data_IF_762013891508
#
_entry.id   IF_762013891508
#
_cell.length_a   1.000
_cell.length_b   1.000
_cell.length_c   1.000
_cell.angle_alpha   90.00
_cell.angle_beta   90.00
_cell.angle_gamma   90.00
#
_symmetry.space_group_name_H-M   'P 1'
#
loop_
_entity.id
_entity.type
_entity.pdbx_description
1 polymer ?
#
# COMPACT_ATOMS: atom_id res chain seq x y z
N UNK A 1 -7.58 32.57 1.65
CA UNK A 1 -6.98 31.41 2.80
C UNK A 1 -8.34 30.52 2.53
N UNK A 2 -8.14 29.28 2.53
CA UNK A 2 -9.54 27.88 2.47
C UNK A 2 -9.20 27.70 4.02
N UNK A 3 -10.44 27.06 4.18
CA UNK A 3 -10.55 26.49 5.19
C UNK A 3 -11.53 25.28 5.21
N UNK A 4 -11.34 24.16 6.07
CA UNK A 4 -11.97 23.22 5.86
C UNK A 4 -12.04 22.43 7.54
N UNK A 5 -12.66 21.24 8.13
CA UNK A 5 -12.94 20.82 9.14
C UNK A 5 -11.44 19.87 8.90
N UNK A 6 -11.17 18.36 7.97
CA UNK A 6 -10.02 18.16 8.03
C UNK A 6 -9.03 18.82 6.90
N UNK A 7 -7.70 18.68 6.84
CA UNK A 7 -6.98 18.79 6.29
C UNK A 7 -6.18 17.84 5.76
N UNK A 8 -5.89 17.05 4.48
CA UNK A 8 -5.36 15.85 4.68
C UNK A 8 -3.90 16.31 3.55
N UNK A 9 -2.77 15.97 4.04
CA UNK A 9 -1.34 16.27 3.14
C UNK A 9 -1.18 14.73 2.45
N UNK A 10 -1.21 14.58 1.32
CA UNK A 10 -0.80 13.67 0.09
C UNK A 10 -1.54 12.95 0.04
N UNK A 11 -1.34 12.92 -1.62
CA UNK A 11 -2.28 12.21 -2.61
C UNK A 11 -2.29 11.11 -2.92
N UNK A 12 -1.51 10.39 -2.10
CA UNK A 12 -1.59 8.87 -2.76
C UNK A 12 -2.68 7.91 -1.69
N UNK A 13 -2.73 6.74 -2.14
CA UNK A 13 -3.89 5.68 -1.75
C UNK A 13 -4.13 6.09 -0.03
N UNK A 14 -3.00 6.16 0.56
CA UNK A 14 -3.79 6.32 1.66
C UNK A 14 -4.56 7.55 2.22
N UNK A 15 -3.69 8.82 1.80
CA UNK A 15 -4.49 10.06 1.90
C UNK A 15 -6.05 10.51 1.02
N UNK A 16 -6.09 9.67 0.17
CA UNK A 16 -7.45 9.28 -0.36
C UNK A 16 -8.17 8.17 0.30
N UNK A 17 -7.92 7.33 1.13
CA UNK A 17 -8.66 6.60 1.81
C UNK A 17 -9.32 7.60 3.26
N UNK A 18 -8.35 8.30 3.71
CA UNK A 18 -8.51 9.36 4.61
C UNK A 18 -9.66 10.30 4.46
N UNK A 19 -9.20 10.75 3.71
CA UNK A 19 -10.39 11.88 2.92
C UNK A 19 -11.81 11.72 2.97
N UNK A 20 -11.68 10.41 1.90
CA UNK A 20 -13.09 9.61 1.56
C UNK A 20 -13.36 9.37 2.46
N UNK A 21 -13.20 8.81 3.47
CA UNK A 21 -14.02 8.30 4.91
C UNK A 21 -14.01 9.36 5.96
N UNK A 22 -13.32 10.88 5.81
CA UNK A 22 -13.63 11.95 6.72
C UNK A 22 -14.55 12.56 6.38
N UNK A 23 -14.90 12.44 5.01
CA UNK A 23 -15.84 12.59 4.15
C UNK A 23 -17.25 12.39 4.23
N UNK A 24 -17.32 10.65 4.27
CA UNK A 24 -18.53 10.25 4.37
C UNK A 24 -18.87 10.42 5.57
N UNK A 25 -18.12 11.03 6.64
CA UNK A 25 -18.74 10.85 7.89
C UNK A 25 -19.72 12.60 8.26
N UNK A 26 -19.08 13.01 7.14
CA UNK A 26 -20.35 14.90 7.36
C UNK A 26 -18.92 15.56 7.10
N UNK A 27 -17.46 15.88 6.64
CA UNK A 27 -16.88 16.47 7.22
C UNK A 27 -16.26 17.57 5.99
N UNK A 28 -16.47 18.74 6.22
CA UNK A 28 -15.39 18.97 4.47
C UNK A 28 -14.07 18.97 4.99
N UNK A 29 -13.58 18.48 3.60
CA UNK A 29 -12.21 17.67 3.34
C UNK A 29 -11.25 18.76 2.69
N UNK A 30 -10.08 18.94 2.51
CA UNK A 30 -9.04 19.74 1.45
C UNK A 30 -8.07 18.64 1.72
N UNK A 31 -7.76 18.26 0.51
CA UNK A 31 -6.91 17.15 0.36
C UNK A 31 -5.39 17.71 -0.90
N UNK A 32 -4.62 18.20 0.23
CA UNK A 32 -3.63 18.60 -0.31
C UNK A 32 -1.87 17.63 -1.31
N UNK A 33 -2.53 17.72 -2.22
CA UNK A 33 -1.30 16.92 -2.56
C UNK A 33 -0.21 16.92 -4.33
N UNK A 34 0.75 17.00 -4.83
CA UNK A 34 0.98 16.61 -5.90
C UNK A 34 1.19 15.09 -6.44
N UNK A 35 1.41 15.02 -7.81
CA UNK A 35 2.09 13.96 -8.02
C UNK A 35 3.57 14.19 -7.86
N UNK A 36 4.39 12.70 -7.72
CA UNK A 36 5.69 12.96 -7.73
C UNK A 36 6.35 11.63 -8.33
N UNK A 37 7.40 11.53 -8.85
CA UNK A 37 7.57 10.45 -9.68
C UNK A 37 8.29 9.76 -8.41
N UNK A 38 7.99 8.18 -8.67
CA UNK A 38 8.54 7.09 -7.31
C UNK A 38 7.20 6.92 -6.20
N UNK A 39 6.15 7.40 -6.28
CA UNK A 39 5.07 7.44 -5.42
C UNK A 39 4.87 5.56 -5.40
N UNK A 40 4.71 5.48 -4.00
CA UNK A 40 4.77 4.12 -3.96
C UNK A 40 3.21 3.14 -4.27
N UNK A 41 2.36 4.60 -4.57
CA UNK A 41 0.78 3.55 -4.73
C UNK A 41 0.88 3.16 -5.93
N UNK A 42 1.08 3.72 -6.71
CA UNK A 42 1.07 3.28 -8.14
C UNK A 42 2.31 2.25 -8.85
N UNK A 43 3.29 1.88 -8.30
CA UNK A 43 4.46 1.28 -8.34
C UNK A 43 4.16 -0.10 -7.85
N UNK A 44 3.38 -0.41 -6.26
CA UNK A 44 2.83 -1.20 -6.00
C UNK A 44 2.19 -2.80 -6.47
N UNK A 45 2.54 -3.48 -6.38
CA UNK A 45 2.06 -5.17 -7.18
C UNK A 45 0.76 -5.19 -6.86
N UNK A 46 0.14 -4.53 -5.93
CA UNK A 46 -1.30 -5.10 -5.26
C UNK A 46 -1.70 -6.03 -4.56
N UNK A 47 -0.41 -6.69 -4.07
CA UNK A 47 -0.86 -7.81 -3.05
C UNK A 47 -1.35 -7.41 -1.70
N UNK A 48 -2.58 -8.55 -0.90
CA UNK A 48 -3.03 -8.67 -0.19
C UNK A 48 -2.77 -9.67 0.78
N UNK A 49 -1.71 -9.86 1.54
CA UNK A 49 -0.91 -10.85 1.82
C UNK A 49 -0.68 -10.92 3.54
N UNK A 50 -1.86 -10.74 4.04
CA UNK A 50 -1.18 -10.73 5.76
C UNK A 50 -1.15 -12.30 5.93
N UNK A 51 -1.70 -13.01 5.37
CA UNK A 51 -0.99 -14.77 6.03
C UNK A 51 0.13 -15.26 5.07
N UNK A 52 0.51 -14.90 4.01
CA UNK A 52 1.72 -14.98 4.12
C UNK A 52 3.22 -14.28 3.87
N UNK A 53 2.73 -13.00 4.69
CA UNK A 53 3.60 -12.35 5.19
C UNK A 53 3.80 -12.56 6.48
N UNK A 54 2.86 -13.33 7.15
CA UNK A 54 2.43 -13.48 8.33
C UNK A 54 4.17 -13.62 9.66
N UNK A 55 5.08 -13.87 9.12
CA UNK A 55 6.63 -13.94 9.97
C UNK A 55 6.97 -12.49 10.28
N UNK A 56 6.43 -11.84 9.15
CA UNK A 56 7.05 -10.63 9.18
C UNK A 56 6.54 -9.45 9.84
N UNK A 57 5.35 -9.91 10.53
CA UNK A 57 4.21 -8.89 11.62
C UNK A 57 4.84 -9.27 12.91
N UNK A 58 5.17 -8.03 13.86
CA UNK A 58 5.59 -8.19 14.91
C UNK A 58 4.71 -8.75 16.14
N UNK A 59 3.87 -8.79 16.14
CA UNK A 59 2.80 -8.97 17.07
C UNK A 59 1.13 -9.29 16.62
N UNK A 60 0.53 -9.70 17.25
CA UNK A 60 -1.24 -9.95 17.01
C UNK A 60 -1.75 -8.76 16.66
N UNK A 61 -2.19 -7.64 17.46
CA UNK A 61 -1.87 -6.65 17.18
C UNK A 61 -2.70 -6.35 15.77
N UNK A 62 -0.91 -5.94 15.26
CA UNK A 62 -0.87 -5.97 13.92
C UNK A 62 -0.77 -6.48 12.76
N UNK A 63 -0.92 -7.93 13.50
CA UNK A 63 -1.94 -9.13 12.47
C UNK A 63 -3.00 -8.83 12.25
N UNK A 64 -4.06 -8.77 13.37
CA UNK A 64 -5.16 -8.51 13.12
C UNK A 64 -5.72 -7.21 12.46
N UNK A 65 -4.57 -6.09 12.66
CA UNK A 65 -4.91 -5.03 12.11
C UNK A 65 -4.39 -5.11 10.37
N UNK A 66 -3.86 -5.88 10.06
CA UNK A 66 -3.09 -6.22 8.18
C UNK A 66 -4.61 -7.21 7.75
N UNK A 67 -5.03 -8.41 8.58
CA UNK A 67 -6.10 -9.30 8.47
C UNK A 67 -7.33 -8.69 8.51
N UNK A 68 -7.52 -6.88 9.56
CA UNK A 68 -8.85 -6.23 8.98
C UNK A 68 -8.74 -5.89 7.63
N UNK A 69 -7.66 -5.02 7.31
CA UNK A 69 -7.47 -4.41 5.86
C UNK A 69 -7.56 -4.95 4.88
N UNK A 70 -7.04 -6.60 4.96
CA UNK A 70 -7.43 -7.56 3.81
C UNK A 70 -9.23 -7.50 3.85
N UNK A 71 -9.50 -7.88 4.87
CA UNK A 71 -11.46 -8.41 5.02
C UNK A 71 -12.49 -7.61 4.74
N UNK A 72 -11.63 -6.26 4.87
CA UNK A 72 -12.38 -5.64 4.15
C UNK A 72 -12.49 -5.28 2.74
N UNK A 73 -11.76 -5.69 1.41
CA UNK A 73 -11.52 -5.02 0.83
C UNK A 73 -13.40 -5.54 -0.34
N UNK A 74 -13.43 -6.80 0.19
CA UNK A 74 -14.69 -6.90 -0.67
C UNK A 74 -15.83 -5.82 -0.49
N UNK A 75 -15.96 -5.81 0.58
CA UNK A 75 -17.08 -4.48 0.88
C UNK A 75 -16.68 -3.14 0.03
N UNK A 76 -15.04 -3.01 0.58
CA UNK A 76 -14.97 -1.64 0.01
C UNK A 76 -14.62 -1.37 -1.47
N UNK A 77 -14.75 -2.55 -2.32
CA UNK A 77 -14.63 -2.45 -3.62
C UNK A 77 -15.80 -1.64 -3.91
N UNK A 78 -16.82 -2.54 -3.33
CA UNK A 78 -18.12 -2.75 -4.10
C UNK A 78 -18.84 -0.93 -3.82
N UNK A 79 -18.58 -0.72 -2.80
CA UNK A 79 -18.52 0.75 -2.14
C UNK A 79 -18.24 1.67 -3.13
N UNK A 80 -17.05 1.37 -3.46
CA UNK A 80 -16.48 2.06 -4.50
C UNK A 80 -16.95 1.91 -5.99
N UNK A 81 -17.31 0.84 -6.22
CA UNK A 81 -18.03 0.60 -7.52
C UNK A 81 -19.12 1.27 -7.91
N UNK A 82 -19.92 1.62 -6.21
CA UNK A 82 -21.44 2.02 -6.27
C UNK A 82 -21.42 3.63 -6.72
N UNK A 83 -20.82 3.95 -5.96
CA UNK A 83 -20.07 5.25 -6.47
C UNK A 83 -19.64 5.96 -7.64
N UNK A 84 -18.64 5.24 -8.18
CA UNK A 84 -17.49 5.47 -9.51
C UNK A 84 -17.78 4.80 -10.57
N UNK A 85 -18.59 3.51 -10.96
CA UNK A 85 -18.57 3.09 -12.11
C UNK A 85 -17.92 2.64 -12.11
N UNK A 86 -16.56 2.21 -11.36
CA UNK A 86 -15.24 1.61 -11.75
C UNK A 86 -15.36 0.56 -11.53
N UNK A 87 -15.20 -1.18 -11.89
CA UNK A 87 -14.54 -2.19 -11.33
C UNK A 87 -13.07 -2.69 -11.29
N UNK A 88 -12.98 -2.19 -9.96
CA UNK A 88 -11.34 -2.87 -9.87
C UNK A 88 -10.90 -4.54 -9.45
N UNK A 89 -10.20 -4.78 -10.33
CA UNK A 89 -10.09 -6.10 -11.03
C UNK A 89 -9.35 -6.36 -9.43
N UNK A 90 -9.99 -7.70 -8.70
CA UNK A 90 -9.31 -8.19 -7.41
C UNK A 90 -9.36 -9.86 -7.13
N UNK A 91 -8.42 -10.33 -7.26
CA UNK A 91 -7.70 -11.90 -7.12
C UNK A 91 -8.06 -12.33 -6.18
N UNK A 92 -8.77 -13.65 -5.75
CA UNK A 92 -9.08 -13.92 -4.74
C UNK A 92 -8.97 -15.64 -4.62
N UNK A 93 -8.16 -15.89 -5.14
CA UNK A 93 -7.67 -17.05 -5.26
C UNK A 93 -6.78 -17.55 -4.50
N UNK A 94 -6.34 -17.24 -3.44
CA UNK A 94 -5.42 -17.29 -2.66
C UNK A 94 -3.86 -16.77 -3.20
N UNK A 95 -3.29 -16.46 -2.53
CA UNK A 95 -1.47 -16.90 -2.34
C UNK A 95 -0.79 -18.27 -2.10
N UNK A 96 -0.10 -18.78 -2.88
CA UNK A 96 0.86 -19.66 -2.67
C UNK A 96 2.44 -19.02 -2.26
N UNK A 97 2.62 -19.62 -1.22
CA UNK A 97 3.76 -19.48 -0.88
C UNK A 97 4.89 -20.72 -0.70
N UNK A 98 5.84 -20.60 -1.87
CA UNK A 98 6.76 -21.43 -2.21
C UNK A 98 7.68 -22.08 -1.18
N UNK A 99 7.78 -23.36 -0.79
CA UNK A 99 8.68 -23.52 0.08
C UNK A 99 10.09 -24.77 -0.97
N UNK A 100 11.33 -24.28 -0.43
CA UNK A 100 12.24 -24.97 -1.36
C UNK A 100 12.99 -26.01 -0.36
N UNK A 101 12.51 -26.41 0.87
CA UNK A 101 13.07 -27.21 1.57
C UNK A 101 11.69 -28.40 1.77
N UNK A 102 12.65 -29.38 2.49
CA UNK A 102 11.50 -30.56 2.94
C UNK A 102 11.14 -30.44 4.42
N UNK A 103 12.07 -29.53 5.16
CA UNK A 103 11.86 -29.23 6.82
C UNK A 103 9.98 -28.64 7.00
N UNK A 104 10.47 -29.14 8.23
CA UNK A 104 8.67 -28.87 8.86
C UNK A 104 8.67 -27.70 8.87
N UNK A 105 7.83 -26.68 8.08
CA UNK A 105 7.20 -25.66 7.99
C UNK A 105 6.14 -25.48 8.58
N UNK A 106 6.37 -24.40 9.98
CA UNK A 106 5.80 -24.05 10.40
C UNK A 106 4.44 -23.55 9.75
N UNK A 107 3.21 -23.53 9.42
CA UNK A 107 1.86 -23.56 8.80
C UNK A 107 0.91 -22.56 9.72
N UNK A 108 0.69 -21.25 9.32
CA UNK A 108 -0.02 -20.41 9.66
C UNK A 108 -1.58 -21.11 10.18
N UNK A 109 -2.46 -20.77 10.69
CA UNK A 109 -3.73 -21.17 11.07
C UNK A 109 -4.89 -20.63 9.52
N UNK A 110 -5.01 -21.56 9.33
CA UNK A 110 -6.58 -21.50 7.85
C UNK A 110 -5.35 -21.68 7.03
N UNK A 111 -4.08 -22.09 6.99
CA UNK A 111 -3.51 -22.20 5.52
C UNK A 111 -3.56 -23.78 5.42
N UNK A 112 -3.23 -24.18 3.44
CA UNK A 112 -2.92 -25.61 3.61
C UNK A 112 -1.56 -25.61 2.76
N UNK A 113 -1.60 -27.15 3.06
CA UNK A 113 0.05 -27.42 2.92
C UNK A 113 -0.46 -28.37 1.36
N UNK A 114 0.02 -27.63 -0.22
CA UNK A 114 0.15 -28.41 -1.32
C UNK A 114 1.46 -28.83 -1.54
N UNK A 115 1.42 -29.94 -1.37
CA UNK A 115 3.12 -31.16 -1.74
C UNK A 115 3.60 -30.66 -3.19
N UNK A 116 4.81 -31.01 -3.22
CA UNK A 116 5.36 -30.93 -4.80
C UNK A 116 4.42 -31.45 -5.88
N UNK A 117 3.59 -32.48 -5.41
CA UNK A 117 2.64 -33.37 -6.91
C UNK A 117 1.56 -32.29 -7.16
N UNK A 118 1.13 -31.91 -6.04
CA UNK A 118 -0.30 -31.29 -6.54
C UNK A 118 -0.10 -30.06 -6.44
N UNK A 119 1.34 -29.15 -6.29
CA UNK A 119 1.33 -28.31 -6.61
C UNK A 119 2.17 -27.91 -8.47
N UNK A 120 2.41 -28.91 -8.68
CA UNK A 120 2.66 -29.00 -10.74
C UNK A 120 1.10 -29.38 -11.30
N UNK A 121 0.41 -29.95 -10.76
CA UNK A 121 -0.95 -30.09 -11.17
C UNK A 121 -1.50 -28.59 -11.03
N UNK A 122 -1.00 -27.71 -10.33
CA UNK A 122 -1.86 -26.79 -9.69
C UNK A 122 -1.55 -25.63 -10.93
N UNK A 123 -0.53 -25.41 -10.77
CA UNK A 123 0.81 -24.89 -11.54
C UNK A 123 1.53 -25.23 -12.16
N UNK A 124 1.15 -25.67 -13.19
CA UNK A 124 2.12 -26.20 -14.34
C UNK A 124 3.20 -25.75 -14.70
N UNK A 125 3.39 -24.28 -14.60
CA UNK A 125 4.65 -23.24 -15.13
C UNK A 125 5.41 -23.18 -14.21
N UNK A 126 5.19 -23.36 -13.21
CA UNK A 126 6.54 -23.26 -12.05
C UNK A 126 7.28 -24.38 -12.23
N UNK A 127 8.82 -23.86 -11.59
CA UNK A 127 9.60 -24.61 -11.32
C UNK A 127 9.63 -25.96 -10.12
N UNK A 128 10.46 -26.35 -10.15
CA UNK A 128 10.69 -27.47 -9.09
C UNK A 128 11.04 -27.02 -7.50
N UNK A 129 9.77 -26.89 -6.66
CA UNK A 129 9.92 -27.04 -5.10
C UNK A 129 9.07 -27.96 -4.23
N UNK A 130 9.74 -28.11 -3.04
CA UNK A 130 9.33 -28.96 -1.95
C UNK A 130 7.97 -29.07 -1.50
N UNK A 131 7.15 -28.05 -2.69
CA UNK A 131 5.77 -27.38 -2.03
C UNK A 131 5.44 -26.41 -2.16
N UNK A 132 4.15 -25.76 -1.14
CA UNK A 132 3.86 -24.71 -1.05
C UNK A 132 2.69 -24.60 0.00
N UNK A 133 3.14 -23.75 0.59
CA UNK A 133 1.59 -22.72 1.52
C UNK A 133 0.46 -22.02 0.98
N UNK A 134 -0.67 -22.95 0.66
CA UNK A 134 -1.63 -21.91 0.16
C UNK A 134 -2.64 -20.98 1.66
N UNK A 135 -2.12 -19.55 1.37
CA UNK A 135 -3.01 -18.72 2.34
C UNK A 135 -4.08 -18.52 1.34
N UNK A 136 -5.34 -19.18 1.71
CA UNK A 136 -6.82 -19.07 0.56
C UNK A 136 -7.58 -17.87 0.60
N UNK A 137 -7.08 -17.20 1.62
CA UNK A 137 -8.25 -15.64 2.26
C UNK A 137 -7.50 -14.25 1.37
N UNK A 138 -5.97 -14.83 0.98
CA UNK A 138 -5.04 -13.90 0.77
C UNK A 138 -5.39 -13.59 -1.02
N UNK A 139 -4.75 -12.37 -1.50
CA UNK A 139 -5.22 -12.34 -3.20
C UNK A 139 -4.08 -11.10 -3.10
N UNK A 140 -4.75 -10.27 -4.62
CA UNK A 140 -4.09 -8.99 -4.88
C UNK A 140 -5.55 -8.20 -5.74
N UNK A 141 -5.64 -6.91 -5.75
CA UNK A 141 -5.92 -6.01 -6.17
C UNK A 141 -5.32 -5.30 -7.35
N UNK A 142 -5.95 -5.16 -8.09
CA UNK A 142 -5.38 -3.99 -9.48
C UNK A 142 -4.45 -2.79 -8.73
N UNK A 143 -3.77 -2.30 -8.38
CA UNK A 143 -3.60 -1.41 -7.70
C UNK A 143 -3.73 -0.03 -8.65
N UNK A 144 -3.65 0.05 -9.83
CA UNK A 144 -3.37 1.31 -10.77
C UNK A 144 -5.21 1.55 -10.97
N UNK A 145 -6.35 0.79 -11.40
CA UNK A 145 -7.35 1.03 -11.45
C UNK A 145 -7.92 1.36 -9.93
N UNK A 146 -7.51 0.42 -8.91
CA UNK A 146 -7.80 0.94 -7.55
C UNK A 146 -7.81 2.64 -7.53
N UNK A 147 -6.46 3.00 -7.64
CA UNK A 147 -5.90 4.36 -8.12
C UNK A 147 -7.01 5.56 -8.31
N UNK A 148 -7.21 5.00 -9.94
CA UNK A 148 -8.32 5.56 -10.51
C UNK A 148 -9.68 5.74 -9.88
N UNK A 149 -10.12 4.55 -9.30
CA UNK A 149 -11.98 4.44 -8.65
C UNK A 149 -11.31 5.55 -7.54
N UNK A 150 -10.59 5.69 -6.75
CA UNK A 150 -10.21 6.38 -5.32
C UNK A 150 -10.21 7.73 -5.80
N UNK A 151 -9.45 7.95 -6.87
CA UNK A 151 -9.42 9.29 -6.88
C UNK A 151 -10.84 9.71 -8.01
N UNK A 152 -11.50 9.08 -8.48
CA UNK A 152 -12.48 9.21 -8.91
C UNK A 152 -13.71 9.68 -7.57
N UNK A 153 -13.41 8.71 -6.99
CA UNK A 153 -14.60 8.69 -5.54
C UNK A 153 -14.45 10.04 -5.20
N UNK A 154 -13.32 11.02 -4.50
CA UNK A 154 -12.45 11.78 -4.21
C UNK A 154 -12.95 12.88 -4.72
N UNK A 155 -12.40 13.04 -6.21
CA UNK A 155 -13.55 13.86 -6.82
C UNK A 155 -14.66 14.52 -7.15
N UNK A 156 -16.06 13.74 -6.87
CA UNK A 156 -16.92 13.28 -7.30
C UNK A 156 -17.85 14.07 -5.91
N UNK A 157 -16.85 13.77 -4.84
CA UNK A 157 -17.50 14.34 -3.66
C UNK A 157 -17.35 15.82 -3.76
N UNK A 158 -18.65 16.62 -3.17
CA UNK A 158 -18.32 18.07 -2.98
C UNK A 158 -18.08 18.67 -1.84
N UNK A 159 -17.86 17.64 -0.74
CA UNK A 159 -17.26 18.23 0.55
C UNK A 159 -16.20 17.82 0.36
N UNK A 160 -15.34 17.80 -0.77
CA UNK A 160 -13.87 17.52 -0.77
C UNK A 160 -13.16 18.22 -2.05
N UNK A 161 -12.63 19.05 -1.31
CA UNK A 161 -11.44 19.68 -2.50
C UNK A 161 -10.21 19.39 -2.87
N UNK A 162 -9.59 19.55 -3.54
CA UNK A 162 -8.06 18.77 -4.15
C UNK A 162 -7.50 19.54 -5.20
N UNK A 163 -7.05 20.00 -4.33
CA UNK A 163 -5.20 20.92 -4.14
C UNK A 163 -4.15 20.30 -4.61
N UNK A 164 -3.90 20.45 -5.64
CA UNK A 164 -2.75 20.24 -6.60
C UNK A 164 -1.20 20.89 -6.59
N UNK A 165 -0.68 20.76 -5.23
CA UNK A 165 0.45 21.56 -5.09
C UNK A 165 1.05 20.80 -3.97
N UNK A 166 2.53 21.44 -4.03
CA UNK A 166 3.38 20.89 -3.10
C UNK A 166 3.38 22.02 -1.83
N UNK A 167 3.59 21.04 -0.82
CA UNK A 167 3.85 21.61 0.44
C UNK A 167 5.23 22.46 0.94
N UNK A 168 5.57 23.32 1.66
CA UNK A 168 6.48 24.17 1.58
C UNK A 168 6.68 23.95 3.42
N UNK A 169 5.48 23.77 4.18
CA UNK A 169 5.53 23.54 5.72
C UNK A 169 4.13 23.55 6.21
N UNK A 170 4.28 23.47 7.34
CA UNK A 170 2.48 23.08 8.39
C UNK A 170 3.26 23.93 9.48
N UNK A 171 2.05 24.48 10.20
CA UNK A 171 2.33 25.09 11.41
C UNK A 171 1.02 24.55 12.41
N UNK A 172 1.29 23.37 13.14
CA UNK A 172 0.53 22.98 13.84
C UNK A 172 0.05 23.24 15.03
N UNK A 173 0.84 24.40 15.66
CA UNK A 173 0.74 25.23 17.11
C UNK A 173 -0.15 26.12 17.19
N UNK A 174 -0.81 26.71 16.25
CA UNK A 174 -1.79 27.41 16.13
C UNK A 174 -3.17 26.48 16.22
N UNK A 175 -3.91 27.24 17.09
CA UNK A 175 -5.64 26.55 17.46
C UNK A 175 -6.23 25.45 16.23
N UNK A 176 -6.01 25.96 15.39
CA UNK A 176 -5.96 24.94 13.96
C UNK A 176 -4.99 25.30 12.89
N UNK A 177 -4.24 24.14 12.26
CA UNK A 177 -3.31 23.80 11.93
C UNK A 177 -3.50 24.53 10.55
N UNK A 178 -2.25 24.85 10.44
CA UNK A 178 -2.04 25.41 8.42
C UNK A 178 -1.06 25.28 7.76
N UNK A 179 -1.21 25.44 7.09
CA UNK A 179 -0.62 24.12 5.56
C UNK A 179 -0.43 25.51 5.06
N UNK A 180 1.41 25.83 4.63
CA UNK A 180 1.70 26.24 3.86
C UNK A 180 1.87 25.96 2.09
N UNK A 181 1.47 26.56 1.27
CA UNK A 181 2.17 25.77 0.26
C UNK A 181 3.01 26.44 -0.81
N UNK A 182 3.16 25.97 -1.56
CA UNK A 182 4.53 26.27 -2.31
C UNK A 182 4.56 27.68 -3.61
N UNK A 183 3.32 28.04 -3.26
CA UNK A 183 2.86 29.31 -4.17
C UNK A 183 2.19 30.61 -2.93
N UNK A 184 2.56 30.03 -1.74
CA UNK A 184 1.89 30.86 -1.14
C UNK A 184 0.93 30.75 0.19
N UNK A 185 -0.26 30.02 -0.92
CA UNK A 185 -1.34 30.29 0.01
C UNK A 185 -1.47 29.40 0.94
N UNK A 186 -2.46 29.77 1.87
CA UNK A 186 -2.71 29.07 3.22
C UNK A 186 -3.89 28.40 2.49
N UNK A 187 -3.87 27.17 3.65
CA UNK A 187 -4.89 26.03 4.43
C UNK A 187 -5.27 25.44 5.35
N UNK A 188 -6.21 26.47 5.86
CA UNK A 188 -6.51 25.84 8.06
C UNK A 188 -7.38 24.64 7.66
N UNK A 189 -6.93 23.94 8.65
CA UNK A 189 -8.28 22.76 9.05
C UNK A 189 -8.54 22.66 10.75
N UNK A 190 -9.17 21.84 11.02
CA UNK A 190 -9.65 21.77 12.07
C UNK A 190 -9.05 20.62 12.99
N UNK A 191 -8.92 19.49 12.04
CA UNK A 191 -7.64 18.61 11.96
C UNK A 191 -6.64 18.50 10.87
N UNK A 192 -5.06 18.24 10.93
CA UNK A 192 -4.66 17.96 10.43
C UNK A 192 -4.09 16.09 9.83
N UNK A 193 -4.13 15.92 9.11
CA UNK A 193 -3.95 14.55 8.68
C UNK A 193 -2.62 14.63 8.03
N UNK A 194 -1.46 13.95 7.95
CA UNK A 194 -0.11 13.34 7.15
C UNK A 194 0.39 12.25 6.71
N UNK A 195 -0.34 12.42 5.49
CA UNK A 195 -0.05 11.18 4.73
C UNK A 195 0.83 11.22 3.45
N UNK A 196 1.91 11.77 3.82
CA UNK A 196 2.55 11.77 2.55
C UNK A 196 3.89 10.99 2.14
N UNK A 197 3.81 9.38 2.36
CA UNK A 197 4.21 8.45 1.85
C UNK A 197 6.22 8.90 1.97
N UNK A 198 6.47 8.32 1.28
CA UNK A 198 8.12 8.61 1.39
C UNK A 198 8.75 9.60 1.69
N UNK A 199 8.28 10.99 1.74
CA UNK A 199 8.68 12.46 1.79
C UNK A 199 8.01 12.77 3.15
N UNK A 200 7.54 12.17 4.12
CA UNK A 200 6.77 12.35 5.34
C UNK A 200 7.76 12.88 6.37
N UNK A 201 9.12 12.25 6.04
CA UNK A 201 10.25 13.09 6.75
C UNK A 201 10.87 14.43 6.09
N UNK A 202 10.40 15.15 5.40
CA UNK A 202 10.90 16.08 4.39
C UNK A 202 9.77 17.24 5.14
N UNK A 203 8.63 17.01 5.74
CA UNK A 203 7.43 17.96 5.81
C UNK A 203 8.11 18.68 7.28
N UNK A 204 8.46 20.20 6.94
CA UNK A 204 8.78 21.33 8.20
C UNK A 204 7.60 21.33 8.77
N UNK A 205 7.81 21.74 10.48
CA UNK A 205 6.96 22.40 10.96
C UNK A 205 5.56 21.45 11.63
N UNK A 206 6.72 20.09 11.56
CA UNK A 206 6.27 18.88 12.71
C UNK A 206 6.75 19.40 13.97
N UNK A 207 5.72 19.27 15.41
CA UNK A 207 6.59 19.27 16.21
C UNK A 207 7.76 18.11 16.36
N UNK A 208 8.18 17.07 15.69
CA UNK A 208 8.91 16.00 15.64
C UNK A 208 9.09 16.04 14.45
N UNK A 209 10.90 15.29 14.16
CA UNK A 209 11.04 14.35 12.99
C UNK A 209 10.29 13.04 13.11
N UNK A 210 9.99 12.67 11.63
CA UNK A 210 9.17 11.40 11.28
C UNK A 210 9.95 10.64 10.79
N UNK A 211 10.47 9.67 11.09
CA UNK A 211 11.05 8.50 11.21
C UNK A 211 11.23 7.60 9.72
N UNK A 212 10.51 7.93 8.75
CA UNK A 212 10.27 7.65 7.70
C UNK A 212 11.24 7.48 6.31
N UNK A 213 12.13 6.61 5.86
CA UNK A 213 12.71 7.19 4.81
C UNK A 213 11.90 6.36 3.32
N UNK A 214 12.61 6.34 2.35
CA UNK A 214 12.54 5.88 1.24
C UNK A 214 13.38 4.61 1.01
N UNK A 215 12.93 3.55 0.24
CA UNK A 215 13.17 2.14 -0.14
C UNK A 215 12.73 1.84 -1.11
N UNK A 216 13.92 1.89 -2.13
CA UNK A 216 13.70 1.44 -3.42
C UNK A 216 13.11 0.24 -3.42
N UNK A 217 11.47 0.21 -4.39
CA UNK A 217 11.87 -1.71 -5.52
C UNK A 217 11.56 -1.47 -6.50
N UNK A 218 11.96 -2.31 -6.93
CA UNK A 218 12.12 -2.19 -8.70
C UNK A 218 11.29 -3.30 -8.82
N UNK A 219 10.49 -3.25 -9.61
CA UNK A 219 9.60 -4.26 -10.19
C UNK A 219 9.49 -4.31 -12.10
N UNK A 220 9.66 -5.79 -12.51
CA UNK A 220 9.13 -6.17 -14.22
C UNK A 220 7.77 -6.40 -14.54
N UNK A 221 7.54 -6.48 -15.51
CA UNK A 221 6.28 -6.64 -15.98
C UNK A 221 6.71 -7.34 -17.36
N UNK A 222 5.99 -9.06 -17.34
CA UNK A 222 6.25 -9.53 -18.56
C UNK A 222 4.74 -9.91 -19.54
N UNK A 223 4.52 -10.25 -20.68
CA UNK A 223 4.04 -10.51 -21.42
C UNK A 223 3.27 -11.91 -21.61
N UNK A 224 2.93 -12.26 -20.16
CA UNK A 224 2.76 -13.62 -20.04
C UNK A 224 1.66 -13.82 -18.67
N UNK A 225 0.75 -14.56 -18.38
CA UNK A 225 0.52 -15.14 -17.19
C UNK A 225 1.16 -16.64 -16.89
N UNK A 226 2.44 -16.15 -16.09
CA UNK A 226 3.03 -17.25 -15.50
C UNK A 226 2.91 -18.42 -14.24
N UNK A 227 1.43 -17.73 -13.83
CA UNK A 227 0.51 -18.60 -12.38
C UNK A 227 -0.61 -17.93 -12.76
N UNK A 228 -1.44 -19.23 -12.12
CA UNK A 228 -2.93 -19.07 -11.58
C UNK A 228 -3.50 -18.01 -10.30
N UNK A 229 -2.14 -18.72 -9.21
CA UNK A 229 -2.32 -17.98 -8.30
C UNK A 229 -1.52 -16.82 -7.76
N UNK A 230 -1.28 -16.17 -6.99
CA UNK A 230 0.01 -14.85 -6.64
C UNK A 230 0.72 -15.88 -5.57
N UNK A 231 2.07 -16.10 -6.93
CA UNK A 231 2.77 -16.77 -5.85
C UNK A 231 4.21 -15.42 -5.28
N UNK A 232 4.57 -16.15 -3.78
CA UNK A 232 5.11 -15.29 -2.95
C UNK A 232 6.63 -16.65 -2.64
N UNK A 233 7.71 -16.15 -2.52
CA UNK A 233 8.45 -17.40 -2.10
C UNK A 233 9.69 -17.22 -3.28
N UNK A 234 10.66 -18.22 -3.07
CA UNK A 234 11.63 -17.87 -4.46
C UNK A 234 12.79 -16.99 -4.41
N UNK A 235 12.51 -16.15 -3.63
CA UNK A 235 12.94 -14.85 -3.72
C UNK A 235 12.83 -13.70 -4.31
N UNK A 236 11.65 -13.97 -4.50
CA UNK A 236 10.35 -12.54 -4.62
C UNK A 236 8.87 -13.09 -4.99
N UNK A 237 8.28 -12.24 -6.08
CA UNK A 237 6.56 -12.78 -6.37
C UNK A 237 6.59 -12.81 -7.22
N UNK A 238 5.46 -13.13 -8.02
CA UNK A 238 4.81 -13.28 -9.45
C UNK A 238 2.94 -12.71 -8.69
N UNK A 239 2.76 -11.70 -9.28
CA UNK A 239 1.36 -11.46 -9.43
C UNK A 239 0.89 -10.95 -10.88
N UNK A 240 -0.15 -12.22 -11.04
CA UNK A 240 -0.90 -12.47 -12.62
C UNK A 240 -1.87 -11.09 -12.76
N UNK A 241 -2.09 -10.83 -13.42
CA UNK A 241 -3.26 -10.04 -14.49
C UNK A 241 -3.65 -10.14 -15.41
N UNK A 242 -5.00 -10.39 -15.81
CA UNK A 242 -5.55 -10.92 -16.45
C UNK A 242 -6.62 -10.11 -16.82
N UNK A 243 -6.91 -9.28 -18.34
CA UNK A 243 -7.98 -8.47 -18.28
C UNK A 243 -8.63 -9.49 -19.51
N UNK A 244 -9.52 -10.18 -19.36
CA UNK A 244 -10.41 -11.03 -19.95
C UNK A 244 -11.66 -10.23 -20.95
N UNK A 245 -12.06 -9.34 -20.38
CA UNK A 245 -13.22 -7.80 -20.88
C UNK A 245 -12.39 -7.35 -21.42
N UNK A 246 -11.05 -6.75 -21.88
CA UNK A 246 -10.68 -5.71 -22.29
C UNK A 246 -10.60 -5.90 -23.97
N UNK A 247 -10.71 -4.74 -24.74
CA UNK A 247 -11.48 -4.61 -26.18
C UNK A 247 -10.13 -5.77 -26.79
N UNK A 248 -9.13 -5.53 -26.44
CA UNK A 248 -7.97 -6.88 -26.91
C UNK A 248 -7.89 -7.54 -25.20
N UNK A 249 -8.01 -9.43 -25.08
CA UNK A 249 -7.47 -9.83 -23.89
C UNK A 249 -6.34 -9.88 -23.82
N UNK A 250 -5.68 -9.64 -22.73
CA UNK A 250 -4.15 -9.84 -22.35
C UNK A 250 -4.13 -10.52 -20.75
N UNK A 251 -3.02 -10.85 -20.95
CA UNK A 251 -2.79 -11.36 -20.01
C UNK A 251 -0.99 -10.96 -19.54
N UNK A 252 -0.85 -10.31 -18.44
CA UNK A 252 0.57 -10.42 -17.81
C UNK A 252 1.04 -10.03 -16.79
N UNK A 253 1.89 -10.34 -15.76
CA UNK A 253 2.69 -11.16 -14.41
C UNK A 253 3.90 -10.01 -14.28
N UNK A 254 3.27 -9.40 -13.28
CA UNK A 254 4.52 -8.47 -12.45
C UNK A 254 5.17 -9.37 -11.76
N UNK A 255 6.26 -9.20 -11.58
CA UNK A 255 7.51 -10.10 -10.83
C UNK A 255 8.34 -8.92 -10.10
N UNK A 256 8.46 -8.80 -8.80
CA UNK A 256 8.88 -7.88 -7.64
C UNK A 256 9.57 -8.44 -6.67
N UNK A 257 10.45 -8.11 -5.30
CA UNK A 257 10.54 -6.95 -5.93
C UNK A 257 12.24 -6.61 -5.43
N UNK A 258 12.79 -5.58 -5.90
CA UNK A 258 14.30 -5.33 -4.92
C UNK A 258 14.13 -4.58 -3.84
N UNK A 259 14.85 -4.45 -3.02
CA UNK A 259 14.81 -3.81 -1.32
C UNK A 259 16.03 -3.21 -1.72
N UNK A 260 16.36 -1.51 -1.76
CA UNK A 260 17.36 -1.15 -2.31
C UNK A 260 17.42 0.34 -1.53
N UNK A 261 17.97 0.75 -0.60
CA UNK A 261 18.60 1.85 0.53
C UNK A 261 19.46 2.66 -0.28
N UNK A 262 18.63 3.57 -0.99
CA UNK A 262 19.47 4.93 -2.16
C UNK A 262 18.92 6.04 -2.17
N UNK A 263 17.87 5.96 -1.05
CA UNK A 263 17.55 7.68 -0.88
C UNK A 263 16.13 7.76 -2.13
N UNK A 264 15.98 9.08 -2.57
CA UNK A 264 15.10 9.40 -3.52
C UNK A 264 15.22 8.68 -5.20
N UNK A 265 16.00 8.17 -5.36
CA UNK A 265 16.80 7.81 -6.84
C UNK A 265 15.61 6.79 -6.77
N UNK A 266 14.64 7.00 -8.13
CA UNK A 266 13.16 6.25 -7.78
C UNK A 266 13.93 5.33 -9.67
N UNK A 267 14.54 5.31 -10.17
CA UNK A 267 15.55 4.85 -11.48
C UNK A 267 15.56 3.03 -11.32
N UNK A 268 15.40 2.41 -12.43
CA UNK A 268 15.75 1.10 -12.37
C UNK A 268 17.05 0.82 -12.99
N UNK A 269 17.96 -0.22 -12.48
CA UNK A 269 18.77 -0.13 -12.90
C UNK A 269 19.30 -1.84 -13.76
N UNK A 270 20.27 -1.89 -14.49
CA UNK A 270 20.29 -3.07 -15.20
C UNK A 270 20.56 -4.28 -14.02
N UNK A 271 21.21 -4.18 -13.04
CA UNK A 271 21.66 -5.26 -12.31
C UNK A 271 20.31 -5.60 -11.66
N UNK A 272 19.45 -4.50 -11.39
CA UNK A 272 17.76 -5.13 -10.31
C UNK A 272 17.03 -5.28 -11.20
N UNK A 273 16.89 -5.52 -12.86
CA UNK A 273 16.39 -5.85 -13.78
C UNK A 273 16.87 -7.42 -13.72
N UNK A 274 18.30 -7.72 -13.96
CA UNK A 274 18.59 -9.09 -14.09
C UNK A 274 18.42 -9.71 -12.74
N UNK A 275 18.06 -8.97 -12.10
CA UNK A 275 17.97 -9.98 -10.36
C UNK A 275 16.51 -10.27 -10.51
N UNK A 276 15.55 -9.58 -11.31
CA UNK A 276 14.20 -10.05 -10.87
C UNK A 276 14.16 -11.12 -12.25
N UNK A 277 14.57 -10.50 -13.08
CA UNK A 277 14.23 -12.27 -14.16
C UNK A 277 15.00 -13.15 -14.32
N UNK A 278 16.20 -13.20 -12.98
CA UNK A 278 16.49 -14.55 -12.05
C UNK A 278 15.34 -14.86 -11.17
N UNK A 279 15.01 -14.04 -10.61
CA UNK A 279 13.77 -14.61 -10.02
C UNK A 279 12.40 -14.86 -10.48
N UNK A 280 12.31 -14.25 -11.42
CA UNK A 280 11.38 -15.29 -12.42
C UNK A 280 11.34 -16.57 -13.22
N UNK A 281 12.94 -16.49 -13.63
CA UNK A 281 13.28 -17.58 -14.11
C UNK A 281 13.12 -18.82 -13.33
N UNK A 282 13.35 -18.53 -11.58
CA UNK A 282 13.45 -19.61 -10.89
C UNK A 282 12.16 -20.30 -10.00
N UNK A 283 11.53 -19.00 -10.54
CA UNK A 283 10.22 -19.42 -10.26
C UNK A 283 9.21 -19.54 -11.01
N UNK A 284 9.30 -19.72 -12.00
CA UNK A 284 8.54 -20.17 -13.38
C UNK A 284 10.00 -20.01 -14.49
N UNK A 285 10.31 -21.27 -14.95
CA UNK A 285 11.15 -21.29 -15.95
C UNK A 285 10.54 -21.24 -17.50
N UNK A 286 9.06 -20.89 -17.74
CA UNK A 286 8.31 -20.73 -18.76
C UNK A 286 8.31 -18.84 -19.06
N UNK A 287 8.77 -17.93 -17.87
CA UNK A 287 9.29 -16.74 -18.37
C UNK A 287 10.51 -16.35 -19.26
N UNK A 288 11.37 -17.19 -19.65
CA UNK A 288 12.57 -17.19 -19.83
C UNK A 288 12.18 -17.00 -21.38
N UNK A 289 11.05 -16.89 -21.73
CA UNK A 289 10.33 -17.40 -23.79
C UNK A 289 9.12 -15.83 -23.65
N UNK A 290 9.10 -15.42 -22.09
CA UNK A 290 8.01 -14.24 -22.21
C UNK A 290 9.14 -12.75 -22.55
N UNK A 291 8.13 -11.88 -22.86
CA UNK A 291 8.66 -10.28 -23.72
C UNK A 291 8.73 -9.56 -22.10
N UNK A 292 9.64 -8.65 -22.02
CA UNK A 292 9.53 -7.82 -20.86
C UNK A 292 8.54 -6.60 -21.73
N UNK A 293 7.81 -6.08 -21.18
CA UNK A 293 6.39 -4.77 -21.38
C UNK A 293 7.07 -3.74 -20.80
N UNK A 294 7.45 -3.86 -19.67
CA UNK A 294 7.54 -2.44 -18.44
C UNK A 294 8.49 -3.07 -17.35
N UNK A 295 9.44 -2.19 -16.89
CA UNK A 295 9.75 -1.95 -15.84
C UNK A 295 9.88 -0.74 -14.82
N UNK A 296 10.14 -0.54 -13.62
CA UNK A 296 10.05 0.20 -13.20
C UNK A 296 10.18 0.15 -11.22
N UNK A 297 10.19 1.69 -10.88
CA UNK A 297 11.04 1.09 -9.63
C UNK A 297 10.22 2.54 -8.48
N UNK A 298 9.26 2.13 -7.43
CA UNK A 298 8.54 2.95 -6.48
C UNK A 298 9.49 3.22 -5.04
N UNK A 299 9.21 4.68 -4.42
CA UNK A 299 9.88 4.45 -3.17
C UNK A 299 8.54 4.16 -1.99
N UNK A 300 9.24 3.08 -1.06
CA UNK A 300 8.65 2.71 0.02
C UNK A 300 8.79 3.29 1.20
N UNK A 301 7.54 3.95 1.89
CA UNK A 301 8.01 4.90 2.71
C UNK A 301 8.45 3.52 4.21
N UNK A 302 9.19 3.95 4.28
CA UNK A 302 9.80 2.36 5.72
C UNK A 302 10.34 3.45 6.89
N UNK A 303 9.44 2.71 7.95
CA UNK A 303 9.99 3.11 9.46
C UNK A 303 10.78 2.41 9.70
N UNK A 304 12.43 2.82 10.40
CA UNK A 304 12.81 1.76 11.40
C UNK A 304 11.74 0.27 11.84
N UNK A 305 10.83 0.12 12.27
CA UNK A 305 10.48 -1.17 12.81
C UNK A 305 9.45 -2.10 11.91
N UNK A 306 9.07 -1.04 10.59
CA UNK A 306 8.19 -1.92 9.25
C UNK A 306 7.18 -1.83 9.39
N UNK A 307 6.95 -0.61 10.58
CA UNK A 307 5.03 -0.73 11.18
C UNK A 307 4.67 0.76 10.42
N UNK A 308 3.52 1.12 10.52
CA UNK A 308 3.05 2.64 9.76
C UNK A 308 2.97 2.94 10.99
N UNK A 309 3.02 4.36 10.88
CA UNK A 309 2.56 5.31 11.98
C UNK A 309 1.42 6.08 11.87
N UNK A 310 0.17 5.55 12.81
CA UNK A 310 -1.23 6.09 12.85
C UNK A 310 -1.28 6.57 14.01
N UNK A 311 -2.44 7.51 14.07
CA UNK A 311 -3.02 7.62 15.27
C UNK A 311 -2.57 9.33 15.49
N UNK A 312 -3.40 9.70 16.55
CA UNK A 312 -3.11 11.24 16.74
C UNK A 312 -0.94 11.18 17.52
N UNK A 313 -0.94 12.76 17.23
CA UNK A 313 0.41 13.22 17.55
C UNK A 313 0.45 13.46 19.44
N UNK A 314 1.12 12.87 20.58
CA UNK A 314 0.68 12.70 21.75
C UNK A 314 0.31 13.68 22.63
N UNK A 315 0.68 15.24 21.87
CA UNK A 315 1.11 16.57 22.27
C UNK A 315 0.27 16.97 21.57
N UNK A 316 -0.45 16.90 20.71
CA UNK A 316 -1.41 17.60 19.68
C UNK A 316 -2.63 16.92 18.82
N UNK A 317 -3.16 16.94 19.41
CA UNK A 317 -4.83 15.99 19.35
C UNK A 317 -5.45 16.05 18.02
N UNK A 318 -4.89 17.29 17.59
CA UNK A 318 -5.99 17.66 16.03
C UNK A 318 -4.53 17.81 15.12
N UNK A 319 -3.34 16.78 15.03
CA UNK A 319 -2.55 16.33 14.43
C UNK A 319 -2.46 14.72 14.40
N UNK A 320 -2.60 14.10 13.48
CA UNK A 320 -2.71 13.02 12.71
C UNK A 320 -1.77 12.47 12.03
N UNK A 321 -1.26 11.22 12.16
CA UNK A 321 -0.24 10.40 11.11
C UNK A 321 -0.85 9.48 10.02
N UNK A 322 -1.16 9.10 9.54
CA UNK A 322 -1.19 7.91 8.54
C UNK A 322 -0.16 7.83 7.27
N UNK A 323 0.94 7.63 7.70
CA UNK A 323 2.64 7.45 6.73
C UNK A 323 3.65 5.95 7.26
N UNK A 324 4.14 6.11 6.63
CA UNK A 324 5.16 4.83 6.72
C UNK A 324 4.76 3.52 6.63
N UNK A 325 3.53 3.75 5.99
CA UNK A 325 2.95 1.70 5.52
C UNK A 325 3.53 0.96 4.48
N UNK A 326 5.24 1.30 4.47
CA UNK A 326 5.90 0.07 3.57
C UNK A 326 5.71 -1.05 2.60
N UNK A 327 5.82 -1.75 2.76
CA UNK A 327 5.26 -2.60 1.64
C UNK A 327 3.77 -2.74 1.96
N UNK A 328 3.17 -2.79 2.83
CA UNK A 328 1.48 -2.83 3.07
C UNK A 328 0.49 -1.73 2.64
N UNK A 329 1.46 -0.85 2.53
CA UNK A 329 0.06 0.54 1.97
C UNK A 329 -1.09 0.19 1.43
N UNK A 330 -1.22 -0.51 0.27
CA UNK A 330 -2.45 -1.14 -0.43
C UNK A 330 -3.06 -1.84 0.36
N UNK A 331 -2.57 -3.30 1.14
CA UNK A 331 -3.04 -3.98 2.07
C UNK A 331 -3.90 -3.43 2.98
N UNK A 332 -3.00 -2.45 3.57
CA UNK A 332 -3.72 -1.26 5.01
C UNK A 332 -4.78 -0.40 4.44
N UNK A 333 -4.80 0.51 3.15
CA UNK A 333 -5.62 1.51 2.78
C UNK A 333 -7.14 1.57 3.39
N UNK A 334 -7.51 0.35 3.07
CA UNK A 334 -8.99 0.44 3.54
C UNK A 334 -9.11 0.87 5.16
N UNK A 335 -8.33 -0.18 6.20
CA UNK A 335 -8.29 -0.02 7.50
C UNK A 335 -7.95 1.19 7.66
N UNK A 336 -6.61 1.79 7.29
CA UNK A 336 -6.27 3.24 8.07
C UNK A 336 -7.44 4.37 7.43
N UNK A 337 -8.11 4.12 6.05
CA UNK A 337 -8.85 5.38 5.98
C UNK A 337 -10.24 5.51 6.78
N UNK A 338 -10.36 3.87 7.61
CA UNK A 338 -11.54 4.05 8.21
C UNK A 338 -11.02 4.78 9.95
N UNK A 339 -9.94 3.94 10.08
CA UNK A 339 -9.22 4.46 11.37
C UNK A 339 -9.12 6.23 11.20
N UNK A 340 -8.25 6.35 10.60
CA UNK A 340 -7.77 7.71 10.57
C UNK A 340 -9.13 8.60 10.40
N UNK A 341 -9.63 8.38 9.16
CA UNK A 341 -10.96 9.10 8.95
C UNK A 341 -11.38 9.41 10.17
N UNK A 342 -12.03 8.32 10.85
CA UNK A 342 -13.05 8.54 12.09
C UNK A 342 -12.22 9.51 13.15
N UNK A 343 -10.95 8.99 13.46
CA UNK A 343 -10.49 10.10 14.18
C UNK A 343 -10.26 11.90 13.77
N UNK A 344 -10.48 11.72 12.68
CA UNK A 344 -9.48 12.90 12.13
C UNK A 344 -11.41 14.43 11.88
N UNK A 345 -12.40 13.40 12.46
CA UNK A 345 -13.65 13.94 12.70
C UNK A 345 -14.07 13.93 14.01
N UNK A 346 -13.24 13.54 15.46
CA UNK A 346 -13.05 13.36 16.46
C UNK A 346 -13.88 12.15 16.82
N UNK A 347 -14.24 11.34 16.30
CA UNK A 347 -14.98 9.82 16.49
C UNK A 347 -13.58 8.86 17.15
N UNK A 348 -14.76 8.30 18.07
CA UNK A 348 -13.39 6.65 18.28
C UNK A 348 -13.08 6.05 17.00
N UNK A 349 -11.73 5.05 17.31
CA UNK A 349 -11.38 4.14 15.86
C UNK A 349 -11.68 2.76 16.62
N UNK A 350 -12.33 1.93 15.36
CA UNK A 350 -12.75 1.04 15.71
C UNK A 350 -11.46 0.11 16.28
N UNK A 351 -10.34 0.30 15.99
CA UNK A 351 -8.98 -0.33 15.82
C UNK A 351 -7.84 0.00 16.88
N UNK A 352 -7.18 -1.05 17.75
CA UNK A 352 -6.23 -0.38 18.62
C UNK A 352 -5.25 -0.22 18.17
N UNK A 353 -5.15 2.06 17.70
CA UNK A 353 -3.41 2.14 17.13
C UNK A 353 -2.62 2.40 17.89
N UNK A 354 -2.67 1.85 19.25
CA UNK A 354 -1.41 1.87 19.80
C UNK A 354 0.16 1.38 19.76
N UNK A 355 -0.25 0.04 19.12
CA UNK A 355 0.93 0.05 18.31
C UNK A 355 1.83 0.83 17.12
N UNK A 356 0.89 1.45 16.59
CA UNK A 356 1.27 1.92 15.58
C UNK A 356 1.60 3.44 15.63
N UNK A 357 1.43 3.69 17.46
CA UNK A 357 1.68 5.26 18.06
C UNK A 357 2.99 5.68 17.16
N UNK A 358 2.92 6.92 17.07
CA UNK A 358 4.64 7.66 16.66
C UNK A 358 5.44 7.64 18.28
N UNK A 359 5.35 7.90 19.55
CA UNK A 359 5.34 7.97 20.65
C UNK A 359 6.25 7.00 20.81
N UNK A 360 5.88 5.51 20.67
CA UNK A 360 7.02 4.40 20.59
C UNK A 360 8.63 4.38 19.93
N UNK A 361 8.67 5.70 19.50
CA UNK A 361 10.13 5.85 18.77
C UNK A 361 10.74 7.29 19.66
N UNK A 362 9.90 7.68 20.66
CA UNK A 362 10.26 8.57 21.96
C UNK A 362 11.54 7.86 22.13
N UNK A 363 12.69 8.37 22.51
CA UNK A 363 13.92 8.31 22.81
C UNK A 363 15.13 7.46 21.79
N UNK A 364 14.24 7.18 21.21
CA UNK A 364 15.34 6.48 20.09
C UNK A 364 16.37 8.23 19.10
N UNK A 365 17.71 8.24 19.27
CA UNK A 365 18.24 9.23 18.68
C UNK A 365 19.11 8.65 17.91
#
# INVERSE_FOLDING_TARGET
>A
MRTADVVVLGGGLIGLAVAAEAAHRGASVILVGEQRFGEASPAGAGMLAPGAESEELPSSAVREFAIGGRDLYPSFLRALYDETGIDVPFDRNGILELIDDREPVRRPAGSEWIDARALRELEPALGEFAGAILHPNDGAVDNLVLIVAMNRRVQSRSSIEVIRSAIRSVNVTALRPRVILEDGDVVEGGTLVVATGAWAAQLSGLPRPLPVRPVRGQLIMLERALSHHVIYGGGGYLVPRRYPDAPHPFERTIIGATMEDVGFDNSTTPAGLAALEAVARRISPASASANLVSHWAGLRPMTPDSLPILGADPDISNLLYACGHGRNGILLAPVTGQAIGALAVGAQSDYDLSPFSIARFAGVD
#
